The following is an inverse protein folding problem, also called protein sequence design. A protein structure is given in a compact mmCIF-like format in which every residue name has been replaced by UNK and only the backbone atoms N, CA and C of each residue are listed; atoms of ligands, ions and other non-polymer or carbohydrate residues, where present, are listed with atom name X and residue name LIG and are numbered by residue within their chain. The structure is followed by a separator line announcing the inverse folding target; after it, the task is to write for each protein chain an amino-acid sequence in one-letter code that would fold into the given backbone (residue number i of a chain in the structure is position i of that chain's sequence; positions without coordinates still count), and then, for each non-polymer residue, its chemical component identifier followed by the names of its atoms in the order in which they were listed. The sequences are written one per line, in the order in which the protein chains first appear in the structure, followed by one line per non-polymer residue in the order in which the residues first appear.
data_IF_260828071015
#
_entry.id   IF_260828071015
#
_cell.length_a   1.000
_cell.length_b   1.000
_cell.length_c   1.000
_cell.angle_alpha   90.00
_cell.angle_beta   90.00
_cell.angle_gamma   90.00
#
_symmetry.space_group_name_H-M   'P 1'
#
loop_
_entity.id
_entity.type
_entity.pdbx_description
1 polymer ?
#
# COMPACT_ATOMS: atom_id res chain seq x y z
N UNK A 1 59.04 10.98 -9.66
CA UNK A 1 58.29 10.74 -10.43
C UNK A 1 56.99 10.79 -9.70
N UNK A 2 56.39 11.90 -9.35
CA UNK A 2 54.92 12.13 -8.45
C UNK A 2 53.86 11.23 -9.58
N UNK A 3 53.23 10.35 -8.95
CA UNK A 3 51.85 10.09 -9.32
C UNK A 3 50.81 10.84 -8.18
N UNK A 4 50.02 11.66 -9.23
CA UNK A 4 48.77 12.45 -8.45
C UNK A 4 47.75 11.18 -8.74
N UNK A 5 47.11 11.09 -7.86
CA UNK A 5 46.19 10.05 -7.57
C UNK A 5 44.41 11.00 -8.29
N UNK A 6 44.15 10.38 -8.92
CA UNK A 6 42.90 11.23 -9.23
C UNK A 6 42.00 11.10 -8.17
N UNK A 7 40.78 11.81 -7.52
CA UNK A 7 39.25 11.33 -7.05
C UNK A 7 38.74 10.57 -7.90
N UNK A 8 38.07 9.34 -7.52
CA UNK A 8 36.87 8.83 -8.41
C UNK A 8 36.09 9.85 -7.93
N UNK A 9 35.21 9.98 -9.13
CA UNK A 9 34.12 11.41 -9.17
C UNK A 9 32.70 10.01 -8.75
N UNK A 10 32.60 10.37 -7.28
CA UNK A 10 30.91 9.78 -6.45
C UNK A 10 30.21 10.18 -7.78
N UNK A 11 28.96 8.84 -8.04
CA UNK A 11 28.01 8.90 -8.78
C UNK A 11 27.16 9.95 -8.19
N UNK A 12 26.18 10.88 -9.29
CA UNK A 12 25.38 11.56 -8.40
C UNK A 12 24.10 10.59 -7.77
N UNK A 13 23.78 10.55 -6.41
CA UNK A 13 22.81 10.07 -5.87
C UNK A 13 21.84 10.49 -6.85
N UNK A 14 20.21 9.71 -7.07
CA UNK A 14 19.35 9.56 -7.45
C UNK A 14 18.63 10.25 -6.40
N UNK A 15 17.81 11.27 -7.88
CA UNK A 15 16.59 12.40 -7.01
C UNK A 15 16.01 11.49 -5.79
N UNK A 16 16.41 12.64 -4.75
CA UNK A 16 15.30 12.64 -3.71
C UNK A 16 14.06 12.87 -3.79
N UNK A 17 13.16 12.26 -4.31
CA UNK A 17 12.06 12.50 -4.48
C UNK A 17 11.44 13.14 -3.35
N UNK A 18 11.18 14.47 -2.81
CA UNK A 18 10.50 14.64 -1.89
C UNK A 18 8.40 14.73 -2.78
N UNK A 19 8.73 13.65 -2.53
CA UNK A 19 6.81 13.80 -2.43
C UNK A 19 6.29 14.43 -1.78
N UNK A 20 5.47 15.33 -1.81
CA UNK A 20 4.89 16.34 -1.05
C UNK A 20 3.97 15.60 -0.21
N UNK A 21 3.22 14.26 -0.16
CA UNK A 21 2.30 13.39 -0.06
C UNK A 21 2.61 12.63 0.80
N UNK A 22 2.25 12.75 1.82
CA UNK A 22 2.13 12.05 3.47
C UNK A 22 2.46 10.61 3.51
N UNK A 23 3.09 9.95 3.94
CA UNK A 23 2.40 7.95 3.91
C UNK A 23 0.99 7.98 4.50
N UNK A 24 0.21 7.62 3.48
CA UNK A 24 -1.32 7.15 4.51
C UNK A 24 -1.07 6.29 5.79
N UNK A 25 -2.09 6.28 6.54
CA UNK A 25 -1.84 6.10 8.85
C UNK A 25 -2.33 5.05 8.27
N UNK A 26 -1.66 3.84 8.90
CA UNK A 26 -2.12 2.49 8.96
C UNK A 26 -3.37 1.79 9.38
N UNK A 27 -4.05 1.08 8.91
CA UNK A 27 -5.71 0.49 9.25
C UNK A 27 -5.41 -0.57 10.01
N UNK A 28 -6.00 -0.73 11.46
CA UNK A 28 -6.32 -1.87 12.54
C UNK A 28 -7.23 -2.51 11.70
N UNK A 29 -8.43 -2.17 10.70
CA UNK A 29 -9.80 -3.01 10.66
C UNK A 29 -10.91 -1.77 10.98
N UNK A 30 -10.70 -1.01 11.52
CA UNK A 30 -12.02 -0.18 11.86
C UNK A 30 -12.33 0.59 10.47
N UNK A 31 -13.69 -0.03 10.66
CA UNK A 31 -14.78 0.68 9.39
C UNK A 31 -14.71 2.06 9.17
N UNK A 32 -15.42 2.71 10.79
CA UNK A 32 -15.21 4.06 10.31
C UNK A 32 -13.84 4.72 9.73
N UNK A 33 -12.95 3.80 9.80
CA UNK A 33 -11.20 4.88 9.24
C UNK A 33 -11.38 4.53 7.63
N UNK A 34 -12.21 3.32 7.26
CA UNK A 34 -11.78 2.57 6.21
C UNK A 34 -12.26 3.29 4.49
N UNK A 35 -13.57 3.89 4.49
CA UNK A 35 -13.48 5.20 3.45
C UNK A 35 -11.90 5.77 3.18
N UNK A 36 -11.47 6.60 4.16
CA UNK A 36 -9.87 7.42 4.38
C UNK A 36 -9.34 6.41 4.05
N UNK A 37 -8.65 5.37 4.67
CA UNK A 37 -7.28 4.84 4.55
C UNK A 37 -7.63 3.90 3.08
N UNK A 38 -8.63 4.08 2.20
CA UNK A 38 -8.48 3.66 1.02
C UNK A 38 -8.11 4.54 -0.05
N UNK A 39 -8.65 5.62 0.20
CA UNK A 39 -8.92 7.05 -0.53
C UNK A 39 -7.58 7.60 -0.33
N UNK A 40 -6.64 7.71 0.85
CA UNK A 40 -5.36 7.99 0.73
C UNK A 40 -4.35 7.11 0.14
N UNK A 41 -4.52 5.35 0.26
CA UNK A 41 -3.99 4.62 -0.31
C UNK A 41 -4.09 4.67 -1.97
N UNK A 42 -4.89 5.22 -2.34
CA UNK A 42 -5.58 4.97 -3.78
C UNK A 42 -4.55 5.72 -4.34
N UNK A 43 -4.81 7.24 -3.79
CA UNK A 43 -4.26 8.65 -4.16
C UNK A 43 -3.00 8.37 -4.12
N UNK A 44 -2.17 7.99 -3.25
CA UNK A 44 -0.32 7.45 -3.16
C UNK A 44 -0.01 6.66 -3.97
N UNK A 45 -0.54 5.86 -4.21
CA UNK A 45 -0.20 4.84 -5.64
C UNK A 45 -0.50 5.74 -6.87
N UNK A 46 -1.67 6.59 -7.02
CA UNK A 46 -1.72 7.16 -8.55
C UNK A 46 -0.66 8.30 -8.46
N UNK A 47 -0.11 8.94 -7.28
CA UNK A 47 0.63 10.13 -7.39
C UNK A 47 2.52 9.49 -8.02
N UNK A 48 2.33 8.32 -7.78
CA UNK A 48 3.62 7.88 -7.92
C UNK A 48 3.54 6.10 -8.76
N UNK A 49 2.72 6.00 -9.90
CA UNK A 49 2.99 4.76 -10.79
C UNK A 49 4.03 4.58 -10.98
N UNK A 50 5.54 5.36 -10.93
CA UNK A 50 6.67 4.56 -10.92
C UNK A 50 7.35 3.32 -10.20
N UNK A 51 6.51 3.67 -8.42
CA UNK A 51 6.83 2.88 -7.83
C UNK A 51 5.92 1.55 -7.28
N UNK A 52 4.46 1.48 -8.58
CA UNK A 52 3.97 0.63 -7.88
C UNK A 52 3.84 0.29 -9.70
N UNK A 53 4.57 -0.29 -9.95
CA UNK A 53 4.39 -0.87 -11.57
C UNK A 53 3.45 -1.65 -11.99
N UNK A 54 3.10 -2.75 -10.94
CA UNK A 54 2.75 -4.11 -10.97
C UNK A 54 1.38 -3.88 -10.02
N UNK A 55 0.70 -4.79 -9.92
CA UNK A 55 -1.14 -5.00 -9.22
C UNK A 55 -0.41 -5.64 -7.33
N UNK A 56 0.67 -6.47 -8.05
CA UNK A 56 1.46 -6.98 -6.78
C UNK A 56 2.37 -5.84 -5.65
N UNK A 57 2.97 -5.04 -6.29
CA UNK A 57 3.63 -3.72 -5.73
C UNK A 57 2.25 -3.09 -5.23
N UNK A 58 1.39 -2.53 -5.52
CA UNK A 58 0.08 -1.65 -4.79
C UNK A 58 -0.64 -2.43 -3.92
N UNK A 59 -1.11 -4.18 -3.74
CA UNK A 59 -1.40 -4.43 -3.12
C UNK A 59 -0.48 -4.75 -1.98
N UNK A 60 1.03 -5.40 -1.88
CA UNK A 60 2.04 -5.14 -1.09
C UNK A 60 1.93 -4.01 -0.20
N UNK A 61 1.95 -2.65 -0.62
CA UNK A 61 1.85 -1.76 -0.05
C UNK A 61 0.95 -1.34 0.66
N UNK A 62 -0.40 -1.98 0.28
CA UNK A 62 -1.67 -1.61 1.03
C UNK A 62 -1.51 -2.50 2.18
N UNK A 63 -1.03 -3.82 1.90
CA UNK A 63 -0.96 -4.83 2.82
C UNK A 63 0.47 -4.30 3.97
N UNK A 64 1.40 -3.40 3.78
CA UNK A 64 2.47 -3.07 4.47
C UNK A 64 1.61 -2.13 5.68
N UNK A 65 0.54 -1.30 5.49
CA UNK A 65 0.13 -0.39 6.01
C UNK A 65 -0.74 -1.25 7.21
N UNK A 66 -1.65 -2.10 6.94
CA UNK A 66 -2.54 -3.23 7.57
C UNK A 66 -1.56 -3.52 9.08
N UNK A 67 -2.38 -3.38 10.04
CA UNK A 67 -2.13 -3.69 11.50
C UNK A 67 -3.37 -4.63 12.30
N UNK A 68 -3.23 -5.23 13.26
CA UNK A 68 -4.02 -5.68 13.76
C UNK A 68 -4.89 -6.91 13.07
N UNK A 69 -6.36 -6.79 13.62
CA UNK A 69 -7.14 -7.69 12.89
C UNK A 69 -7.12 -7.87 11.18
N UNK A 70 -6.73 -6.18 10.10
CA UNK A 70 -6.52 -6.30 9.53
C UNK A 70 -5.10 -7.11 8.67
N UNK A 71 -4.10 -6.77 9.43
CA UNK A 71 -3.44 -7.73 9.22
C UNK A 71 -3.15 -9.15 9.66
N UNK A 72 -4.28 -9.83 10.54
CA UNK A 72 -4.19 -11.10 10.55
C UNK A 72 -5.30 -11.24 9.02
N UNK A 73 -6.12 -10.67 8.83
CA UNK A 73 -6.77 -11.19 7.43
C UNK A 73 -6.03 -10.89 6.53
N UNK A 74 -4.53 -10.20 5.96
CA UNK A 74 -3.91 -10.97 5.13
C UNK A 74 -3.16 -11.57 5.63
N UNK A 75 -2.57 -12.07 6.30
CA UNK A 75 -1.49 -13.13 6.60
C UNK A 75 -1.80 -13.96 5.51
N UNK A 76 -3.38 -15.16 5.95
CA UNK A 76 -3.37 -16.07 4.93
C UNK A 76 -2.90 -16.28 3.18
N UNK A 77 -3.36 -14.81 2.70
CA UNK A 77 -3.61 -14.18 1.65
C UNK A 77 -1.49 -14.42 1.23
N UNK A 78 -0.70 -14.06 2.36
CA UNK A 78 0.82 -13.69 2.26
C UNK A 78 1.18 -15.73 2.00
N UNK A 79 0.70 -16.00 3.27
CA UNK A 79 1.33 -17.25 3.22
C UNK A 79 1.09 -18.30 2.10
N UNK A 80 -0.14 -18.07 1.50
CA UNK A 80 -0.90 -18.97 0.62
C UNK A 80 -0.20 -18.38 -0.45
N UNK A 81 0.51 -17.36 -1.20
CA UNK A 81 0.75 -16.54 -2.40
C UNK A 81 -0.99 -16.21 -3.05
N UNK A 82 -1.62 -15.43 -2.95
CA UNK A 82 -3.08 -15.82 -2.99
C UNK A 82 -2.89 -15.01 -4.52
N UNK A 83 -3.77 -15.68 -5.42
CA UNK A 83 -3.92 -14.50 -6.42
C UNK A 83 -4.20 -13.59 -6.51
N UNK A 84 -4.91 -13.18 -5.55
CA UNK A 84 -5.25 -12.03 -4.92
C UNK A 84 -4.16 -10.59 -4.73
N UNK A 85 -2.95 -11.54 -4.53
CA UNK A 85 -2.36 -10.59 -4.22
C UNK A 85 -1.79 -9.81 -5.17
N UNK A 86 -1.79 -10.59 -7.00
CA UNK A 86 -1.40 -10.10 -8.13
C UNK A 86 -3.06 -8.95 -9.03
N UNK A 87 -3.93 -9.20 -8.34
CA UNK A 87 -5.06 -8.41 -8.70
C UNK A 87 -5.48 -7.36 -7.73
N UNK A 88 -5.11 -6.51 -7.67
CA UNK A 88 -5.45 -5.37 -7.48
C UNK A 88 -6.72 -4.67 -6.87
N UNK A 89 -7.35 -4.45 -8.35
CA UNK A 89 -8.95 -4.46 -8.00
C UNK A 89 -9.88 -5.69 -7.51
N UNK A 90 -9.33 -7.42 -7.36
CA UNK A 90 -10.14 -7.89 -6.73
C UNK A 90 -9.44 -7.47 -5.33
N UNK A 91 -8.62 -7.04 -4.91
CA UNK A 91 -7.74 -7.04 -3.32
C UNK A 91 -8.90 -5.84 -2.55
N UNK A 92 -8.79 -4.80 -3.50
CA UNK A 92 -9.94 -3.89 -3.15
C UNK A 92 -11.55 -4.20 -2.67
N UNK A 93 -11.83 -5.31 -3.96
CA UNK A 93 -13.26 -5.29 -3.67
C UNK A 93 -13.58 -6.12 -2.34
N UNK A 94 -12.75 -7.13 -1.88
CA UNK A 94 -12.30 -8.03 -0.76
C UNK A 94 -12.23 -7.11 0.63
N UNK A 95 -11.83 -6.06 0.40
CA UNK A 95 -11.60 -5.06 1.56
C UNK A 95 -13.06 -4.36 1.48
N UNK A 96 -13.16 -3.95 0.80
CA UNK A 96 -14.94 -3.19 0.39
C UNK A 96 -16.15 -4.27 1.44
N UNK A 97 -16.02 -5.93 0.66
CA UNK A 97 -16.57 -6.47 1.08
C UNK A 97 -16.25 -6.90 2.78
N UNK A 98 -15.20 -6.74 3.53
CA UNK A 98 -15.40 -7.11 4.86
C UNK A 98 -15.39 -5.98 5.84
N UNK A 99 -15.13 -4.17 5.22
CA UNK A 99 -14.96 -3.61 6.11
C UNK A 99 -15.88 -2.57 5.89
N UNK A 100 -17.42 -2.39 4.80
CA UNK A 100 -18.09 -1.62 4.75
C UNK A 100 -19.72 -2.78 4.42
N UNK A 101 -19.25 -3.64 4.82
CA UNK A 101 -20.43 -4.68 5.30
C UNK A 101 -21.32 -4.48 6.00
N UNK A 102 -20.84 -3.46 6.72
CA UNK A 102 -22.14 -3.02 8.13
C UNK A 102 -22.39 -1.67 7.55
N UNK A 103 -23.88 -2.18 7.67
CA UNK A 103 -25.16 -1.25 7.30
C UNK A 103 -26.18 -1.78 6.44
N UNK A 104 -27.02 -2.60 7.20
CA UNK A 104 -27.90 -3.65 6.23
C UNK A 104 -29.30 -4.06 7.07
N UNK A 105 -28.49 -5.05 8.09
CA UNK A 105 -29.21 -6.15 8.79
C UNK A 105 -30.24 -5.83 10.08
N UNK A 106 -30.19 -4.23 10.24
CA UNK A 106 -30.85 -4.10 11.44
C UNK A 106 -31.81 -2.70 11.43
N UNK A 107 -32.45 -2.16 10.11
CA UNK A 107 -32.76 -0.95 9.57
C UNK A 107 -34.10 -1.49 8.32
N UNK A 108 -34.39 -2.80 8.90
CA UNK A 108 -36.19 -2.77 8.39
C UNK A 108 -36.40 -4.19 9.50
N UNK A 109 -37.01 -3.39 10.70
CA UNK A 109 -38.43 -3.62 11.55
C UNK A 109 -39.11 -2.32 11.74
#
# INVERSE_FOLDING_TARGET
IARTGFPAAVPPAPPVRKSPVSMPEKFSGQMDRFPAFMSQCQFFISLRPEDFPTDRSKVGFMISLLTGQAANWATPLLVHDSPLLNNFQGFLQQMRVIWLHSESFWIKT
#
